data_IF_450470387175
#
_entry.id   IF_450470387175
#
_cell.length_a   1.000
_cell.length_b   1.000
_cell.length_c   1.000
_cell.angle_alpha   90.00
_cell.angle_beta   90.00
_cell.angle_gamma   90.00
#
_symmetry.space_group_name_H-M   'P 1'
#
loop_
_entity.id
_entity.type
_entity.pdbx_description
1 polymer ?
#
# COMPACT_ATOMS: atom_id res chain seq x y z
N UNK A 1 75.34 37.99 -40.01
CA UNK A 1 75.55 36.96 -38.62
C UNK A 1 74.05 36.44 -38.18
N UNK A 2 73.27 35.75 -38.62
CA UNK A 2 71.67 35.30 -38.01
C UNK A 2 71.70 34.62 -36.60
N UNK A 3 71.26 35.44 -35.63
CA UNK A 3 71.08 34.60 -34.32
C UNK A 3 69.58 33.90 -34.61
N UNK A 4 69.96 32.39 -34.25
CA UNK A 4 69.11 31.33 -34.47
C UNK A 4 67.54 32.10 -33.32
N UNK A 5 66.96 32.22 -33.44
CA UNK A 5 65.69 32.87 -32.31
C UNK A 5 64.96 31.09 -32.38
N UNK A 6 65.57 29.92 -31.85
CA UNK A 6 64.65 28.76 -31.73
C UNK A 6 63.59 29.09 -30.87
N UNK A 7 62.26 29.50 -31.59
CA UNK A 7 61.07 28.82 -30.64
C UNK A 7 60.59 29.28 -29.36
N UNK A 8 60.98 30.17 -29.19
CA UNK A 8 61.20 31.33 -27.75
C UNK A 8 59.34 31.65 -27.60
N UNK A 9 58.74 31.28 -27.17
CA UNK A 9 57.46 32.58 -27.29
C UNK A 9 57.79 33.61 -26.00
N UNK A 10 57.28 34.59 -26.52
CA UNK A 10 57.94 35.49 -25.67
C UNK A 10 57.41 35.71 -24.48
N UNK A 11 58.04 36.07 -23.23
CA UNK A 11 57.74 36.29 -21.94
C UNK A 11 57.58 34.98 -21.19
N UNK A 12 58.17 33.54 -21.76
CA UNK A 12 58.05 32.63 -20.67
C UNK A 12 59.83 32.89 -20.28
N UNK A 13 59.86 32.20 -18.82
CA UNK A 13 61.47 32.16 -18.25
C UNK A 13 62.55 30.70 -19.17
N UNK A 14 63.86 31.27 -19.29
CA UNK A 14 64.44 30.05 -20.13
C UNK A 14 64.27 28.68 -18.69
N UNK A 15 64.52 27.91 -19.67
CA UNK A 15 64.57 26.12 -19.03
C UNK A 15 65.59 26.23 -17.98
N UNK A 16 65.54 25.55 -17.06
CA UNK A 16 66.34 25.20 -15.69
C UNK A 16 67.83 24.89 -16.17
N UNK A 17 68.76 25.36 -16.46
CA UNK A 17 70.11 24.62 -16.58
C UNK A 17 70.30 23.32 -15.66
N UNK A 18 70.00 23.60 -14.69
CA UNK A 18 70.31 22.36 -13.50
C UNK A 18 69.31 20.95 -13.89
N UNK A 19 69.87 19.95 -14.24
CA UNK A 19 69.00 18.63 -14.38
C UNK A 19 68.22 18.14 -14.15
N UNK A 20 68.32 18.27 -12.40
CA UNK A 20 66.88 17.71 -11.47
C UNK A 20 66.06 18.69 -11.50
N UNK A 21 65.96 20.21 -11.43
CA UNK A 21 64.97 21.33 -11.64
C UNK A 21 64.26 21.36 -12.88
N UNK A 22 65.35 20.86 -14.20
CA UNK A 22 64.43 20.93 -15.57
C UNK A 22 63.61 19.67 -15.57
N UNK A 23 64.00 18.53 -14.56
CA UNK A 23 63.15 17.25 -15.29
C UNK A 23 62.15 17.56 -13.92
N UNK A 24 61.90 18.41 -12.88
CA UNK A 24 60.98 18.82 -12.00
C UNK A 24 59.85 19.19 -12.79
N UNK A 25 60.40 20.43 -13.69
CA UNK A 25 59.53 21.31 -14.83
C UNK A 25 58.81 20.43 -15.68
N UNK A 26 59.66 19.39 -16.11
CA UNK A 26 59.19 18.62 -17.14
C UNK A 26 58.15 17.57 -16.95
N UNK A 27 57.70 17.63 -15.75
CA UNK A 27 56.97 16.05 -15.12
C UNK A 27 55.79 16.56 -13.84
N UNK A 28 56.06 18.02 -13.98
CA UNK A 28 54.92 18.99 -13.71
C UNK A 28 53.71 18.98 -14.62
N UNK A 29 53.06 17.91 -14.23
CA UNK A 29 51.56 17.46 -14.52
C UNK A 29 50.12 17.94 -13.90
N UNK A 30 49.80 18.63 -14.07
CA UNK A 30 48.45 19.12 -13.42
C UNK A 30 47.31 18.16 -14.50
N UNK A 31 46.52 17.06 -13.93
CA UNK A 31 45.51 16.61 -14.83
C UNK A 31 44.27 16.98 -13.81
N UNK A 32 43.84 17.53 -14.77
CA UNK A 32 41.95 18.48 -13.97
C UNK A 32 41.08 17.13 -14.98
N UNK A 33 41.23 15.97 -13.75
CA UNK A 33 39.63 15.02 -14.03
C UNK A 33 38.79 15.58 -14.14
N UNK A 34 37.25 15.38 -14.54
CA UNK A 34 36.45 15.89 -14.34
C UNK A 34 35.67 15.03 -13.56
N UNK A 35 35.85 15.41 -12.18
CA UNK A 35 35.33 14.98 -10.96
C UNK A 35 33.84 15.87 -10.78
N UNK A 36 33.09 15.28 -9.90
CA UNK A 36 32.03 16.66 -9.17
C UNK A 36 32.47 16.86 -8.35
N UNK A 37 32.45 18.39 -8.09
CA UNK A 37 32.56 19.18 -6.89
C UNK A 37 32.28 17.99 -6.26
N UNK A 38 32.88 17.93 -4.78
CA UNK A 38 32.64 17.57 -3.89
C UNK A 38 31.46 18.19 -2.78
N UNK A 39 30.59 17.74 -2.45
CA UNK A 39 29.04 18.06 -2.13
C UNK A 39 29.62 18.47 -0.61
N UNK A 40 29.17 19.79 -0.10
CA UNK A 40 29.40 20.40 0.93
C UNK A 40 28.24 20.63 1.90
N UNK A 41 28.07 19.42 3.09
CA UNK A 41 26.84 19.35 3.82
C UNK A 41 27.40 20.36 5.18
N UNK A 42 26.34 21.50 4.91
CA UNK A 42 26.68 22.93 6.00
C UNK A 42 26.30 22.04 7.19
N UNK A 43 25.18 21.07 7.65
CA UNK A 43 24.82 20.49 9.01
C UNK A 43 25.82 20.09 9.51
N UNK A 44 26.46 19.58 8.90
CA UNK A 44 27.91 18.81 9.51
C UNK A 44 29.31 19.47 9.68
N UNK A 45 28.92 20.73 9.18
CA UNK A 45 30.08 21.99 9.28
C UNK A 45 30.25 22.00 11.02
N UNK A 46 31.30 22.23 11.58
CA UNK A 46 31.25 22.47 13.38
C UNK A 46 31.27 23.94 13.59
N UNK A 47 31.76 25.04 12.47
CA UNK A 47 31.77 26.36 13.13
C UNK A 47 30.28 26.83 12.42
N UNK A 48 28.89 26.20 11.90
CA UNK A 48 27.80 26.52 11.81
C UNK A 48 26.87 25.63 12.63
N UNK A 49 27.46 24.82 13.63
CA UNK A 49 26.61 24.42 14.68
C UNK A 49 25.62 25.14 15.64
N UNK A 50 26.18 26.21 15.49
CA UNK A 50 25.66 27.15 16.69
C UNK A 50 24.28 27.98 16.12
N UNK A 51 24.15 27.88 14.49
CA UNK A 51 22.61 28.41 13.98
C UNK A 51 21.83 27.13 14.25
N UNK A 52 21.86 26.26 14.72
CA UNK A 52 20.48 25.74 15.68
C UNK A 52 20.79 24.93 16.40
N UNK A 53 21.59 25.97 17.85
CA UNK A 53 22.05 25.45 19.59
C UNK A 53 20.83 26.45 20.12
N UNK A 54 20.17 27.45 19.00
CA UNK A 54 18.85 27.98 19.64
C UNK A 54 17.56 27.35 20.16
N UNK A 55 17.23 27.01 21.06
CA UNK A 55 15.79 25.97 21.55
C UNK A 55 14.77 26.21 20.62
N UNK A 56 14.63 27.26 19.92
CA UNK A 56 13.26 27.21 19.52
C UNK A 56 13.56 26.71 18.15
N UNK A 57 14.99 26.96 17.36
CA UNK A 57 15.42 26.34 16.12
C UNK A 57 15.60 24.73 16.48
N UNK A 58 16.21 24.72 17.64
CA UNK A 58 16.40 23.56 17.84
C UNK A 58 15.41 22.39 17.78
N UNK A 59 14.05 22.82 18.58
CA UNK A 59 12.73 21.61 18.62
C UNK A 59 12.27 21.77 17.36
N UNK A 60 12.42 23.05 16.55
CA UNK A 60 11.42 23.06 15.04
C UNK A 60 12.44 21.75 14.27
N UNK A 61 13.85 21.76 14.16
CA UNK A 61 14.82 20.80 13.53
C UNK A 61 14.61 19.55 14.18
N UNK A 62 14.67 18.92 15.43
CA UNK A 62 14.30 17.87 15.87
C UNK A 62 12.60 17.29 15.88
N UNK A 63 11.87 18.13 15.87
CA UNK A 63 10.43 17.63 15.36
C UNK A 63 10.57 17.24 13.81
N UNK A 64 11.33 18.20 12.84
CA UNK A 64 11.24 17.59 11.54
C UNK A 64 12.72 16.60 11.25
N UNK A 65 12.96 15.90 12.20
CA UNK A 65 14.08 14.86 12.15
C UNK A 65 15.37 15.12 11.51
N UNK A 66 15.99 16.35 11.44
CA UNK A 66 17.40 16.90 10.83
C UNK A 66 18.18 16.31 12.01
N UNK A 67 18.11 16.62 13.29
CA UNK A 67 18.52 17.01 14.55
C UNK A 67 18.07 15.39 15.50
N UNK A 68 18.55 14.86 16.33
CA UNK A 68 18.80 13.88 17.10
C UNK A 68 18.04 14.55 18.61
N UNK A 69 17.70 13.59 19.98
CA UNK A 69 17.75 14.28 20.80
C UNK A 69 18.56 14.99 21.45
N UNK A 70 20.23 14.70 21.53
CA UNK A 70 21.28 15.11 21.78
C UNK A 70 21.56 16.29 21.31
N UNK A 71 20.96 16.78 19.92
CA UNK A 71 21.06 18.17 19.26
C UNK A 71 22.03 17.92 18.40
N UNK A 72 22.39 16.58 17.30
CA UNK A 72 23.43 15.97 16.90
C UNK A 72 22.62 16.27 15.38
N UNK A 73 23.34 16.48 14.17
CA UNK A 73 22.96 16.58 12.91
C UNK A 73 22.59 15.31 12.55
N UNK A 74 21.74 14.64 11.65
CA UNK A 74 21.45 13.27 11.42
C UNK A 74 21.76 13.05 9.65
N UNK A 75 22.64 12.13 9.56
CA UNK A 75 23.05 11.97 8.11
C UNK A 75 21.93 10.89 7.27
N UNK A 76 21.08 11.57 6.52
CA UNK A 76 20.12 10.11 6.06
C UNK A 76 20.82 9.95 5.17
N UNK A 77 21.70 10.83 4.33
CA UNK A 77 22.44 10.15 3.05
C UNK A 77 22.97 8.64 3.18
N UNK A 78 23.68 8.58 4.59
CA UNK A 78 24.36 7.69 4.59
C UNK A 78 23.60 6.47 5.38
N UNK A 79 22.42 6.44 5.19
CA UNK A 79 21.47 5.55 5.69
C UNK A 79 19.54 5.46 4.20
N UNK A 80 20.81 6.27 3.92
CA UNK A 80 19.60 6.11 2.39
C UNK A 80 18.62 4.67 2.10
N UNK A 81 19.84 3.96 1.89
CA UNK A 81 19.21 2.78 1.50
C UNK A 81 18.51 1.21 2.15
N UNK A 82 18.68 1.91 3.68
CA UNK A 82 18.29 1.19 4.77
C UNK A 82 16.78 2.31 4.67
N UNK A 83 16.59 3.25 4.83
CA UNK A 83 15.76 4.20 4.92
C UNK A 83 14.44 3.94 3.48
N UNK A 84 15.32 3.47 2.20
CA UNK A 84 14.57 2.94 1.21
C UNK A 84 14.04 1.53 1.57
N UNK A 85 14.51 0.89 2.09
CA UNK A 85 13.78 -0.44 2.49
C UNK A 85 12.67 -0.03 3.41
N UNK A 86 12.97 0.28 4.31
CA UNK A 86 11.61 0.66 5.36
C UNK A 86 10.86 0.90 4.86
N UNK A 87 10.72 2.29 3.92
CA UNK A 87 9.99 3.32 2.84
C UNK A 87 9.02 1.83 1.99
N UNK A 88 9.49 0.91 1.48
CA UNK A 88 9.23 -0.32 0.59
C UNK A 88 8.16 -0.76 1.67
N UNK A 89 8.67 -1.63 2.64
CA UNK A 89 8.15 -2.64 3.76
C UNK A 89 6.99 -1.64 4.24
N UNK A 90 6.91 -0.68 4.56
CA UNK A 90 6.12 0.17 4.80
C UNK A 90 4.74 0.28 3.84
N UNK A 91 4.92 0.58 2.83
CA UNK A 91 4.67 0.99 1.30
C UNK A 91 3.55 -0.81 1.43
N UNK A 92 4.16 -1.70 1.40
CA UNK A 92 3.85 -2.75 1.03
C UNK A 92 2.61 -3.48 2.37
N UNK A 93 3.22 -3.51 3.91
CA UNK A 93 2.77 -3.17 4.95
C UNK A 93 0.98 -2.85 4.78
N UNK A 94 1.05 -1.36 4.30
CA UNK A 94 -0.23 -0.59 4.32
C UNK A 94 -1.10 -1.12 3.15
N UNK A 95 -0.05 -1.97 1.98
CA UNK A 95 -1.15 -2.12 1.18
C UNK A 95 -1.98 -3.39 1.09
N UNK A 96 -1.25 -4.46 2.27
CA UNK A 96 -1.59 -5.92 2.27
C UNK A 96 -3.11 -5.58 3.37
N UNK A 97 -2.46 -4.58 4.39
CA UNK A 97 -3.92 -4.10 5.20
C UNK A 97 -4.81 -3.44 4.50
N UNK A 98 -4.75 -2.59 3.60
CA UNK A 98 -5.87 -2.07 2.79
C UNK A 98 -6.90 -3.31 2.34
N UNK A 99 -5.91 -4.70 1.63
CA UNK A 99 -6.71 -5.54 0.65
C UNK A 99 -7.32 -6.58 1.96
N UNK A 100 -6.64 -6.30 3.11
CA UNK A 100 -7.19 -7.47 3.99
C UNK A 100 -8.57 -7.05 4.88
N UNK A 101 -8.77 -5.41 4.86
CA UNK A 101 -9.91 -4.81 5.28
C UNK A 101 -11.03 -5.26 4.11
N UNK A 102 -10.59 -5.15 2.58
CA UNK A 102 -11.62 -4.98 1.55
C UNK A 102 -12.26 -6.65 1.77
N UNK A 103 -11.18 -7.58 2.22
CA UNK A 103 -11.98 -8.79 2.11
C UNK A 103 -12.37 -9.33 3.14
N UNK A 104 -12.52 -8.51 4.24
CA UNK A 104 -13.48 -8.45 5.12
C UNK A 104 -14.68 -8.14 4.96
N UNK A 105 -14.94 -7.05 4.39
CA UNK A 105 -16.07 -5.99 4.20
C UNK A 105 -16.47 -7.23 2.89
N UNK A 106 -15.67 -8.06 1.91
CA UNK A 106 -16.46 -8.60 0.76
C UNK A 106 -17.06 -9.63 1.46
N UNK A 107 -16.71 -10.59 2.71
CA UNK A 107 -16.73 -11.74 2.91
C UNK A 107 -18.32 -11.08 3.82
N UNK A 108 -18.11 -10.39 5.05
CA UNK A 108 -19.32 -9.86 5.49
C UNK A 108 -20.74 -9.73 4.51
N UNK A 109 -20.44 -8.50 3.26
CA UNK A 109 -21.64 -9.14 2.43
C UNK A 109 -22.09 -10.05 1.74
N UNK A 110 -21.02 -11.17 1.10
CA UNK A 110 -20.98 -12.61 0.72
C UNK A 110 -21.75 -13.15 1.83
N UNK A 111 -21.43 -13.39 3.17
CA UNK A 111 -22.40 -13.74 4.54
C UNK A 111 -23.80 -13.14 4.68
N UNK A 112 -24.29 -11.89 4.21
CA UNK A 112 -25.47 -11.68 4.42
C UNK A 112 -26.51 -11.80 3.12
N UNK A 113 -25.82 -11.76 2.01
CA UNK A 113 -26.74 -12.43 0.88
C UNK A 113 -27.00 -13.93 1.01
N UNK A 114 -25.72 -14.74 1.28
CA UNK A 114 -25.50 -16.49 1.67
C UNK A 114 -27.06 -16.81 2.77
N UNK A 115 -27.31 -15.60 3.68
CA UNK A 115 -28.37 -15.73 5.14
C UNK A 115 -29.61 -15.22 4.45
N UNK A 116 -29.70 -14.46 3.77
CA UNK A 116 -30.94 -13.84 2.82
C UNK A 116 -31.78 -14.74 2.00
N UNK A 117 -30.09 -15.77 0.97
CA UNK A 117 -30.82 -16.57 0.12
C UNK A 117 -31.29 -17.95 0.62
N UNK A 118 -31.14 -17.95 2.14
CA UNK A 118 -31.50 -19.14 3.04
C UNK A 118 -33.03 -18.96 3.32
N UNK A 119 -32.74 -17.87 3.69
CA UNK A 119 -34.23 -17.42 4.89
C UNK A 119 -34.88 -17.65 3.21
N UNK A 120 -34.88 -16.73 2.24
CA UNK A 120 -35.83 -17.29 1.13
C UNK A 120 -36.37 -18.70 1.01
N UNK A 121 -35.09 -19.40 1.16
CA UNK A 121 -35.21 -20.67 0.34
C UNK A 121 -36.35 -21.62 1.70
N UNK A 122 -35.79 -21.62 2.57
CA UNK A 122 -36.62 -21.91 3.93
C UNK A 122 -38.17 -21.79 3.89
N UNK A 123 -38.41 -19.98 3.58
CA UNK A 123 -39.92 -19.32 3.19
C UNK A 123 -40.67 -20.63 2.27
N UNK A 124 -40.03 -20.67 1.01
CA UNK A 124 -40.44 -21.69 -0.24
C UNK A 124 -40.43 -22.81 0.22
N UNK A 125 -40.03 -23.52 1.21
CA UNK A 125 -39.84 -24.89 1.73
C UNK A 125 -41.34 -25.19 2.54
N UNK A 126 -41.49 -23.83 3.55
CA UNK A 126 -42.30 -23.96 4.60
C UNK A 126 -43.84 -23.68 3.48
N UNK A 127 -43.92 -22.37 2.81
CA UNK A 127 -45.16 -22.53 2.04
C UNK A 127 -45.54 -23.90 1.49
N UNK A 128 -44.17 -24.47 0.57
CA UNK A 128 -44.87 -25.87 -0.28
C UNK A 128 -45.60 -26.81 1.04
N UNK A 129 -44.62 -27.07 2.26
CA UNK A 129 -45.18 -27.68 3.40
C UNK A 129 -46.53 -27.43 3.74
N UNK A 130 -46.97 -26.08 3.98
CA UNK A 130 -48.26 -25.71 4.24
C UNK A 130 -49.39 -26.05 3.38
N UNK A 131 -49.18 -26.08 2.07
CA UNK A 131 -50.11 -26.37 0.90
C UNK A 131 -50.10 -27.82 1.04
N UNK A 132 -49.06 -28.88 1.43
CA UNK A 132 -49.46 -30.02 1.29
C UNK A 132 -50.53 -30.39 2.11
N UNK A 133 -50.04 -29.76 3.53
CA UNK A 133 -50.81 -30.06 4.41
C UNK A 133 -52.22 -29.77 4.49
N UNK A 134 -52.43 -28.84 3.92
CA UNK A 134 -54.03 -28.19 3.57
C UNK A 134 -54.55 -28.83 3.15
N UNK A 135 -53.90 -29.46 2.07
CA UNK A 135 -54.02 -30.60 0.86
C UNK A 135 -54.71 -32.18 1.42
N UNK A 136 -54.03 -32.09 2.76
CA UNK A 136 -54.25 -33.47 3.21
C UNK A 136 -55.30 -33.15 3.82
N UNK A 137 -55.17 -31.88 4.55
CA UNK A 137 -56.68 -32.09 5.57
C UNK A 137 -57.73 -31.94 4.96
N UNK A 138 -57.76 -31.38 4.06
CA UNK A 138 -58.62 -31.40 2.92
C UNK A 138 -59.44 -33.00 2.89
N UNK A 139 -58.71 -33.26 2.15
CA UNK A 139 -59.14 -34.52 2.16
C UNK A 139 -59.54 -36.15 2.83
N UNK A 140 -59.00 -35.42 4.05
CA UNK A 140 -58.83 -36.18 5.66
C UNK A 140 -60.19 -36.07 5.79
N UNK A 141 -60.59 -34.61 5.96
CA UNK A 141 -62.02 -33.58 6.28
C UNK A 141 -63.15 -34.41 5.25
N UNK A 142 -62.78 -34.30 4.03
CA UNK A 142 -63.62 -34.66 3.11
C UNK A 142 -64.13 -36.63 2.96
N UNK A 143 -63.48 -37.49 3.48
CA UNK A 143 -63.53 -38.79 3.66
C UNK A 143 -64.30 -38.80 4.91
N UNK A 144 -63.72 -37.69 6.26
CA UNK A 144 -64.45 -37.78 7.42
C UNK A 144 -66.56 -37.47 6.96
N UNK A 145 -66.81 -36.42 6.41
CA UNK A 145 -67.87 -36.12 5.95
C UNK A 145 -68.58 -37.15 4.99
N UNK A 146 -67.72 -37.64 4.19
CA UNK A 146 -68.48 -38.65 3.61
C UNK A 146 -69.12 -40.11 3.85
N UNK A 147 -68.29 -40.20 5.20
CA UNK A 147 -68.79 -41.31 6.13
C UNK A 147 -69.26 -40.70 6.93
N UNK A 148 -69.72 -39.57 7.37
CA UNK A 148 -70.81 -39.10 7.88
C UNK A 148 -72.31 -38.82 7.19
N UNK A 149 -71.95 -38.40 6.01
CA UNK A 149 -73.38 -38.56 5.04
C UNK A 149 -74.06 -40.04 4.62
N UNK A 150 -72.90 -41.06 4.84
CA UNK A 150 -73.39 -42.52 4.53
C UNK A 150 -75.00 -43.21 5.02
N UNK A 151 -75.37 -42.66 5.81
CA UNK A 151 -76.77 -43.14 6.50
C UNK A 151 -77.88 -41.85 6.26
N UNK A 152 -78.20 -41.96 4.91
CA UNK A 152 -79.69 -41.60 4.81
C UNK A 152 -80.85 -42.83 3.94
N UNK A 153 -81.28 -43.48 4.40
CA UNK A 153 -82.25 -44.36 4.33
C UNK A 153 -83.15 -43.84 2.86
N UNK A 154 -82.83 -44.40 1.81
CA UNK A 154 -83.71 -43.99 0.18
C UNK A 154 -84.75 -44.52 0.43
N UNK A 155 -85.68 -43.05 0.06
CA UNK A 155 -86.92 -43.20 0.54
C UNK A 155 -87.57 -43.77 -0.96
N UNK A 156 -87.86 -44.65 -1.12
CA UNK A 156 -88.77 -45.84 -2.16
C UNK A 156 -89.91 -44.77 -2.53
N UNK A 157 -89.83 -43.90 -3.14
CA UNK A 157 -91.71 -43.13 -3.59
C UNK A 157 -92.11 -44.26 -4.45
N UNK A 158 -93.10 -44.93 -3.62
CA UNK A 158 -94.05 -45.83 -4.52
C UNK A 158 -95.06 -44.92 -5.47
N UNK A 159 -95.75 -45.09 -6.71
CA UNK A 159 -95.95 -44.87 -7.45
C UNK A 159 -97.20 -45.88 -7.86
N UNK A 160 -98.55 -45.46 -7.23
CA UNK A 160 -99.65 -46.22 -7.84
C UNK A 160 -101.06 -45.33 -7.44
N UNK A 161 -101.31 -44.92 -8.77
CA UNK A 161 -102.95 -44.73 -9.14
C UNK A 161 -102.75 -45.29 -10.11
N UNK A 162 -104.71 -45.30 -10.66
CA UNK A 162 -105.84 -44.87 -9.91
C UNK A 162 -106.47 -45.73 -9.30
#
# INVERSE_FOLDING_TARGET
MAVETNGLIPGLREPSKRKGLRARELDFHSSTQRAPLPEYKPMFDEHLQHLWVNPRIRHVMQTAGFLDNDGKPVDVDAHRRKLFVIEQELAQADAVERHRAREKERKREEMIILAKRHEVHQHRIHAVQAIREGRRKRREAQVELSKSTGSLPAITSGHSSP
#
